data_IF_608413818527
#
_entry.id   IF_608413818527
#
_cell.length_a   1.000
_cell.length_b   1.000
_cell.length_c   1.000
_cell.angle_alpha   90.00
_cell.angle_beta   90.00
_cell.angle_gamma   90.00
#
_symmetry.space_group_name_H-M   'P 1'
#
loop_
_entity.id
_entity.type
_entity.pdbx_description
1 polymer ?
#
# COMPACT_ATOMS: atom_id res chain seq x y z
N UNK A 1 1.94 -0.36 -40.29
CA UNK A 1 2.31 -0.09 -39.01
C UNK A 1 1.89 -1.63 -38.32
N UNK A 2 3.00 -2.30 -37.97
CA UNK A 2 2.07 -3.51 -36.97
C UNK A 2 1.24 -3.53 -35.78
N UNK A 3 0.12 -3.46 -35.57
CA UNK A 3 -0.96 -3.64 -34.25
C UNK A 3 0.52 -4.30 -33.16
N UNK A 4 0.44 -3.93 -32.38
CA UNK A 4 1.59 -4.75 -31.30
C UNK A 4 0.92 -5.56 -30.43
N UNK A 5 0.82 -7.23 -31.16
CA UNK A 5 0.12 -8.11 -30.76
C UNK A 5 0.25 -8.52 -29.21
N UNK A 6 -1.11 -8.73 -28.53
CA UNK A 6 -1.31 -8.66 -27.33
C UNK A 6 -0.74 -9.09 -26.34
N UNK A 7 0.32 -9.84 -26.72
CA UNK A 7 1.48 -10.61 -26.21
C UNK A 7 2.95 -9.88 -25.45
N UNK A 8 3.68 -8.49 -26.39
CA UNK A 8 4.68 -7.73 -26.63
C UNK A 8 4.22 -7.11 -24.87
N UNK A 9 4.86 -7.27 -24.45
CA UNK A 9 5.32 -5.45 -22.88
C UNK A 9 4.60 -6.41 -21.71
N UNK A 10 3.71 -7.47 -21.70
CA UNK A 10 3.47 -8.39 -20.38
C UNK A 10 4.30 -8.55 -19.23
N UNK A 11 5.84 -8.99 -19.70
CA UNK A 11 7.21 -8.96 -18.80
C UNK A 11 7.86 -7.69 -18.55
N UNK A 12 7.78 -6.62 -19.26
CA UNK A 12 7.99 -5.09 -18.97
C UNK A 12 6.87 -4.81 -18.13
N UNK A 13 5.62 -5.07 -18.05
CA UNK A 13 4.55 -4.19 -17.29
C UNK A 13 4.51 -4.89 -15.84
N UNK A 14 5.34 -6.35 -15.53
CA UNK A 14 5.59 -7.49 -14.68
C UNK A 14 6.96 -7.02 -13.81
N UNK A 15 7.61 -6.92 -14.71
CA UNK A 15 9.13 -5.81 -13.76
C UNK A 15 8.71 -4.75 -13.35
N UNK A 16 8.22 -3.87 -13.85
CA UNK A 16 7.67 -2.25 -14.02
C UNK A 16 6.84 -2.42 -12.40
N UNK A 17 5.92 -3.12 -12.17
CA UNK A 17 5.20 -3.32 -11.19
C UNK A 17 6.22 -3.98 -9.74
N UNK A 18 6.80 -4.63 -9.99
CA UNK A 18 7.68 -5.11 -9.35
C UNK A 18 9.22 -4.01 -8.61
N UNK A 19 8.88 -2.95 -9.32
CA UNK A 19 9.67 -1.85 -8.90
C UNK A 19 9.19 -0.50 -8.31
N UNK A 20 7.61 -0.55 -8.94
CA UNK A 20 6.91 0.77 -8.69
C UNK A 20 6.50 0.12 -7.34
N UNK A 21 5.90 -1.19 -6.75
CA UNK A 21 5.38 -1.17 -5.48
C UNK A 21 6.36 -0.59 -4.51
N UNK A 22 7.99 -1.36 -4.27
CA UNK A 22 8.46 -0.70 -3.36
C UNK A 22 9.08 0.75 -3.36
N UNK A 23 8.94 1.45 -4.64
CA UNK A 23 9.07 3.00 -4.67
C UNK A 23 7.76 3.73 -3.96
N UNK A 24 6.48 2.86 -3.99
CA UNK A 24 5.35 3.53 -3.86
C UNK A 24 5.39 3.54 -2.07
N UNK A 25 5.45 2.33 -1.61
CA UNK A 25 5.71 2.02 -0.18
C UNK A 25 6.46 2.00 1.00
N UNK A 26 8.16 1.96 0.31
CA UNK A 26 8.95 1.83 1.34
C UNK A 26 9.77 3.29 0.75
N UNK A 27 9.94 3.38 -0.19
CA UNK A 27 11.00 4.88 -0.81
C UNK A 27 10.72 6.10 -0.28
N UNK A 28 9.77 6.10 -0.30
CA UNK A 28 8.32 7.23 0.05
C UNK A 28 8.53 7.53 2.06
N UNK A 29 8.53 6.67 2.09
CA UNK A 29 8.12 6.30 3.86
C UNK A 29 9.97 6.15 4.33
N UNK A 30 10.57 5.14 4.32
CA UNK A 30 11.55 4.95 5.09
C UNK A 30 12.89 5.04 4.36
N UNK A 31 12.90 5.64 3.02
CA UNK A 31 14.08 6.74 2.58
C UNK A 31 13.93 7.53 3.17
N UNK A 32 13.03 8.06 4.04
CA UNK A 32 13.10 9.84 4.88
C UNK A 32 13.26 9.33 6.46
N UNK A 33 12.60 7.98 6.70
CA UNK A 33 12.46 8.09 8.28
C UNK A 33 13.88 6.85 8.57
N UNK A 34 14.80 6.43 7.59
CA UNK A 34 15.93 5.60 8.29
C UNK A 34 16.45 4.95 6.66
N UNK A 35 17.34 6.33 6.92
CA UNK A 35 18.24 6.51 5.66
C UNK A 35 19.30 5.38 5.06
N UNK A 36 19.61 4.25 5.68
CA UNK A 36 20.30 2.94 5.72
C UNK A 36 19.64 2.10 4.76
N UNK A 37 18.20 2.39 5.03
CA UNK A 37 17.64 0.99 3.97
C UNK A 37 17.34 1.54 2.91
N UNK A 38 18.52 2.39 1.94
CA UNK A 38 18.73 2.57 0.64
C UNK A 38 19.10 0.67 -0.09
N UNK A 39 20.02 0.28 1.24
CA UNK A 39 20.81 -0.93 1.18
C UNK A 39 20.25 -1.74 0.91
N UNK A 40 18.78 -1.87 1.88
CA UNK A 40 18.13 -2.88 1.86
C UNK A 40 16.33 -2.92 0.77
N UNK A 41 17.27 -2.20 -0.54
CA UNK A 41 15.94 -2.24 -1.21
C UNK A 41 16.36 -3.86 -2.61
N UNK A 42 17.42 -4.38 -2.80
CA UNK A 42 16.97 -5.48 -3.52
C UNK A 42 16.18 -6.85 -2.33
N UNK A 43 16.59 -6.34 -1.18
CA UNK A 43 15.45 -7.08 -0.16
C UNK A 43 14.24 -6.95 -0.07
N UNK A 44 14.08 -5.80 -0.63
CA UNK A 44 12.65 -5.54 -0.52
C UNK A 44 11.56 -5.94 -1.85
N UNK A 45 12.32 -6.18 -2.90
CA UNK A 45 11.71 -6.86 -4.07
C UNK A 45 10.94 -7.87 -3.95
N UNK A 46 11.67 -8.76 -3.49
CA UNK A 46 10.93 -10.28 -3.20
C UNK A 46 9.76 -10.45 -2.14
N UNK A 47 10.03 -9.08 -0.97
CA UNK A 47 9.32 -8.98 0.46
C UNK A 47 7.79 -8.01 -0.69
N UNK A 48 7.89 -7.07 -1.42
CA UNK A 48 7.26 -6.05 -1.73
C UNK A 48 6.16 -6.43 -3.07
N UNK A 49 7.28 -6.51 -4.10
CA UNK A 49 6.89 -6.62 -5.94
C UNK A 49 6.43 -8.34 -6.14
N UNK A 50 6.62 -8.82 -5.46
CA UNK A 50 6.62 -10.80 -5.69
C UNK A 50 4.70 -10.72 -4.68
N UNK A 51 4.47 -10.34 -4.00
CA UNK A 51 3.61 -10.28 -3.15
C UNK A 51 2.50 -9.14 -3.96
N UNK A 52 2.33 -7.97 -4.40
CA UNK A 52 1.83 -7.36 -5.32
C UNK A 52 1.19 -8.07 -6.74
N UNK A 53 2.39 -8.45 -7.08
CA UNK A 53 2.58 -8.96 -8.43
C UNK A 53 1.77 -10.22 -8.41
N UNK A 54 1.62 -11.18 -7.11
CA UNK A 54 0.93 -12.53 -6.75
C UNK A 54 -0.79 -12.44 -6.62
N UNK A 55 -1.01 -11.06 -5.72
CA UNK A 55 -2.41 -10.45 -5.47
C UNK A 55 -3.16 -10.20 -7.22
N UNK A 56 -2.22 -8.98 -7.81
CA UNK A 56 -2.73 -8.68 -8.97
C UNK A 56 -3.08 -9.88 -9.84
N UNK A 57 -2.06 -10.72 -9.83
CA UNK A 57 -2.26 -12.04 -11.06
C UNK A 57 -3.59 -12.96 -10.40
N UNK A 58 -3.74 -13.17 -9.28
CA UNK A 58 -4.82 -13.64 -8.87
C UNK A 58 -5.83 -13.21 -8.96
N UNK A 59 -6.13 -12.17 -8.64
CA UNK A 59 -7.37 -10.93 -8.99
C UNK A 59 -7.77 -11.19 -10.52
N UNK A 60 -6.99 -10.58 -11.51
CA UNK A 60 -7.28 -10.70 -12.75
C UNK A 60 -7.82 -11.87 -13.46
N UNK A 61 -6.98 -12.83 -13.05
CA UNK A 61 -7.52 -14.55 -13.16
C UNK A 61 -8.78 -14.93 -13.34
N UNK A 62 -9.35 -14.45 -11.74
CA UNK A 62 -10.69 -14.93 -11.69
C UNK A 62 -12.00 -13.53 -11.53
N UNK A 63 -11.25 -12.76 -12.97
CA UNK A 63 -11.97 -11.44 -12.87
C UNK A 63 -12.57 -10.56 -12.19
N UNK A 64 -11.39 -10.24 -11.29
CA UNK A 64 -11.95 -9.91 -9.54
C UNK A 64 -11.57 -7.79 -9.83
N UNK A 65 -12.05 -7.02 -9.13
CA UNK A 65 -12.06 -5.76 -9.34
C UNK A 65 -11.16 -5.29 -7.92
N UNK A 66 -11.36 -3.88 -7.46
CA UNK A 66 -10.87 -3.04 -6.97
C UNK A 66 -11.69 -3.87 -4.97
N UNK A 67 -12.52 -4.31 -5.00
CA UNK A 67 -12.78 -4.53 -4.32
C UNK A 67 -12.17 -5.71 -3.89
N UNK A 68 -11.72 -6.72 -4.42
CA UNK A 68 -10.90 -8.09 -4.04
C UNK A 68 -9.32 -7.62 -3.90
N UNK A 69 -8.94 -6.32 -4.46
CA UNK A 69 -7.68 -6.17 -4.64
C UNK A 69 -7.45 -5.88 -3.00
N UNK A 70 -8.72 -4.60 -1.99
CA UNK A 70 -8.95 -4.04 -0.90
C UNK A 70 -8.76 -5.21 0.26
N UNK A 71 -9.29 -6.12 -0.17
CA UNK A 71 -9.28 -7.43 0.98
C UNK A 71 -8.15 -8.65 0.56
N UNK A 72 -7.35 -8.68 -0.45
CA UNK A 72 -6.11 -8.93 -0.63
C UNK A 72 -4.64 -8.47 0.07
N UNK A 73 -4.94 -7.42 0.06
CA UNK A 73 -3.77 -6.41 0.69
C UNK A 73 -4.14 -6.23 2.06
N UNK A 74 -5.37 -6.27 2.81
CA UNK A 74 -5.75 -6.82 3.88
C UNK A 74 -5.24 -8.10 4.19
N UNK A 75 -5.00 -8.94 3.52
CA UNK A 75 -4.38 -10.54 3.72
C UNK A 75 -2.90 -10.62 3.80
N UNK A 76 -2.60 -9.39 2.54
CA UNK A 76 -1.34 -9.32 2.07
C UNK A 76 -0.67 -8.75 3.67
N UNK A 77 -0.90 -7.81 4.16
CA UNK A 77 -0.48 -6.92 5.43
C UNK A 77 -0.36 -8.07 6.23
N UNK A 78 -1.75 -9.04 6.91
CA UNK A 78 -1.18 -9.84 7.43
C UNK A 78 -0.48 -10.97 7.57
N UNK A 79 -0.17 -11.25 6.60
CA UNK A 79 0.91 -12.20 5.80
C UNK A 79 2.89 -11.33 5.99
N UNK A 80 2.69 -10.30 5.64
CA UNK A 80 3.87 -9.52 5.87
C UNK A 80 4.09 -8.99 7.60
N UNK A 81 2.69 -8.56 8.05
CA UNK A 81 3.70 -7.89 9.29
C UNK A 81 2.97 -8.77 10.95
N UNK A 82 1.70 -9.49 10.22
CA UNK A 82 1.54 -10.85 11.03
C UNK A 82 2.53 -11.98 11.21
N UNK A 83 2.58 -12.55 10.04
CA UNK A 83 3.41 -13.58 10.08
C UNK A 83 4.66 -13.66 9.95
N UNK A 84 5.17 -12.56 9.12
CA UNK A 84 7.01 -12.22 8.20
C UNK A 84 7.21 -11.61 9.93
N UNK A 85 6.79 -10.10 9.87
CA UNK A 85 7.56 -9.28 11.00
C UNK A 85 7.19 -9.90 12.19
N UNK A 86 6.05 -10.84 12.50
CA UNK A 86 5.69 -10.80 14.19
C UNK A 86 5.03 -9.48 14.55
N UNK A 87 5.36 -8.31 14.10
CA UNK A 87 5.05 -6.66 14.71
C UNK A 87 3.49 -6.74 15.48
N UNK A 88 2.37 -7.38 15.07
CA UNK A 88 1.36 -7.36 15.59
C UNK A 88 1.21 -8.02 17.10
N UNK A 89 1.99 -8.80 17.02
CA UNK A 89 1.86 -9.39 18.70
C UNK A 89 3.53 -8.86 19.27
N UNK A 90 4.15 -8.65 18.80
CA UNK A 90 5.75 -8.47 19.24
C UNK A 90 5.47 -7.04 20.14
N UNK A 91 6.12 -7.22 21.98
CA UNK A 91 5.94 -6.45 22.08
C UNK A 91 7.32 -5.24 22.13
N UNK A 92 7.78 -5.71 21.71
CA UNK A 92 9.23 -5.01 21.25
C UNK A 92 9.48 -3.94 19.74
N UNK A 93 8.89 -4.99 19.39
CA UNK A 93 8.75 -4.55 17.44
C UNK A 93 9.15 -2.59 17.33
N UNK A 94 9.33 -2.51 16.81
CA UNK A 94 9.80 -0.83 16.73
C UNK A 94 9.45 0.20 17.63
N UNK A 95 9.98 -0.04 18.59
CA UNK A 95 9.49 0.80 20.25
C UNK A 95 7.82 1.03 19.78
N UNK A 96 6.55 0.61 19.22
CA UNK A 96 5.64 1.09 18.99
C UNK A 96 4.80 0.44 20.47
N UNK A 97 5.48 -0.47 21.38
CA UNK A 97 4.28 -0.75 22.79
C UNK A 97 3.68 -0.41 23.21
N UNK A 98 4.89 0.96 23.77
CA UNK A 98 3.91 1.71 24.86
C UNK A 98 3.19 2.55 24.51
N UNK A 99 2.49 2.96 23.49
CA UNK A 99 2.03 3.89 23.07
C UNK A 99 0.30 3.58 22.18
N UNK A 100 0.42 1.94 22.28
CA UNK A 100 -0.65 1.76 20.73
C UNK A 100 -1.59 1.18 21.90
N UNK A 101 -2.79 0.98 21.24
CA UNK A 101 -3.87 -0.03 21.81
C UNK A 101 -3.98 -1.29 21.76
N UNK A 102 -3.53 -2.10 22.37
CA UNK A 102 -3.70 -3.54 22.48
C UNK A 102 -4.96 -4.34 23.13
N UNK A 103 -5.28 -5.49 22.35
CA UNK A 103 -6.65 -6.02 22.46
C UNK A 103 -6.12 -7.65 22.51
N UNK A 104 -6.31 -8.74 23.06
CA UNK A 104 -5.73 -9.84 23.09
C UNK A 104 -4.46 -10.03 22.72
N UNK A 105 -3.29 -9.30 23.00
CA UNK A 105 -2.27 -8.74 22.78
C UNK A 105 -1.75 -8.63 21.03
N UNK A 106 -2.64 -8.43 20.67
CA UNK A 106 -2.68 -7.57 18.78
C UNK A 106 -2.72 -5.90 19.17
N UNK A 107 -1.31 -5.23 18.79
CA UNK A 107 -1.49 -4.03 18.48
C UNK A 107 -2.44 -3.38 17.31
N UNK A 108 -2.98 -2.95 17.80
CA UNK A 108 -4.06 -2.53 17.17
C UNK A 108 -3.85 -0.88 16.20
N UNK A 109 -3.36 -0.09 17.10
CA UNK A 109 -2.99 0.92 16.61
C UNK A 109 -1.72 0.81 15.17
N UNK A 110 -1.12 0.02 15.56
CA UNK A 110 0.25 0.02 14.42
C UNK A 110 -0.89 -0.65 12.97
N UNK A 111 -1.35 -2.00 13.95
CA UNK A 111 -1.83 -2.07 12.99
C UNK A 111 -3.04 -1.50 12.01
N UNK A 112 -3.46 -0.85 12.50
CA UNK A 112 -4.41 -0.10 11.82
C UNK A 112 -3.52 0.75 10.46
N UNK A 113 -2.33 1.30 11.33
CA UNK A 113 -1.43 2.05 10.67
C UNK A 113 -0.81 1.78 9.28
N UNK A 114 -0.44 0.02 9.32
CA UNK A 114 0.23 -0.45 8.44
C UNK A 114 -0.90 -1.17 7.19
N UNK A 115 -2.35 -0.98 7.97
CA UNK A 115 -2.84 -1.62 6.76
C UNK A 115 -2.94 -0.30 5.74
N UNK A 116 -3.28 0.96 6.41
CA UNK A 116 -3.03 2.11 5.63
C UNK A 116 -1.93 1.89 4.00
N UNK A 117 -0.69 1.79 4.52
CA UNK A 117 0.54 1.80 4.23
C UNK A 117 0.39 -0.05 2.72
N UNK A 118 0.30 -0.90 3.35
CA UNK A 118 0.60 -1.85 2.37
C UNK A 118 -0.84 -2.08 1.67
N UNK A 119 -1.90 -1.58 2.05
CA UNK A 119 -3.61 -1.87 1.22
C UNK A 119 -3.07 -0.33 0.20
N UNK A 120 -2.95 0.79 0.54
CA UNK A 120 -3.45 2.13 -0.23
C UNK A 120 -1.75 2.10 -0.91
N UNK A 121 -0.63 1.88 -0.49
CA UNK A 121 0.67 2.59 -0.54
C UNK A 121 1.44 1.32 -1.26
N UNK A 122 1.11 0.27 -0.90
CA UNK A 122 1.76 -1.27 -1.65
C UNK A 122 0.61 -1.69 -3.01
N UNK A 123 -0.49 -1.69 -2.39
CA UNK A 123 -1.39 -2.55 -3.59
C UNK A 123 -2.48 -1.56 -4.57
N UNK A 124 -2.53 -0.62 -3.87
CA UNK A 124 -3.84 0.19 -4.83
C UNK A 124 -3.23 0.61 -6.03
N UNK A 125 -2.46 2.28 -5.11
CA UNK A 125 -1.46 2.80 -5.85
C UNK A 125 -0.58 2.36 -6.88
N UNK A 126 0.16 1.71 -6.99
CA UNK A 126 0.79 1.07 -7.78
C UNK A 126 0.28 0.45 -9.29
N UNK A 127 -0.89 -0.14 -8.93
CA UNK A 127 -1.86 -1.13 -9.21
C UNK A 127 -2.67 -0.14 -10.39
N UNK A 128 -2.95 1.12 -9.62
CA UNK A 128 -3.87 2.44 -10.00
C UNK A 128 -2.83 2.73 -11.36
N UNK A 129 -1.89 3.16 -10.39
CA UNK A 129 -0.55 3.73 -11.73
C UNK A 129 0.03 2.87 -13.19
N UNK A 130 0.26 1.69 -12.92
CA UNK A 130 -0.35 0.23 -14.10
C UNK A 130 -1.25 0.21 -15.18
N UNK A 131 -2.19 0.84 -14.48
CA UNK A 131 -3.43 0.99 -15.04
C UNK A 131 -2.97 1.74 -16.17
N UNK A 132 -2.80 3.26 -15.80
CA UNK A 132 -2.51 4.19 -16.19
C UNK A 132 -1.18 4.29 -17.21
N UNK A 133 -0.24 3.38 -17.02
CA UNK A 133 1.11 3.08 -17.87
C UNK A 133 1.16 1.88 -18.82
N UNK A 134 0.23 0.99 -18.43
CA UNK A 134 -0.29 0.09 -19.16
C UNK A 134 -1.71 -0.48 -19.40
N UNK A 135 -2.27 0.16 -20.11
CA UNK A 135 -3.83 0.05 -20.15
C UNK A 135 -4.49 -0.90 -20.60
N UNK A 136 -3.33 -1.52 -22.30
CA UNK A 136 -4.03 -2.78 -22.74
C UNK A 136 -3.69 -4.07 -21.73
N UNK A 137 -2.74 -3.63 -20.68
CA UNK A 137 -2.47 -5.77 -19.99
C UNK A 137 -3.71 -5.09 -18.40
N UNK A 138 -4.21 -4.13 -18.17
CA UNK A 138 -5.25 -3.86 -17.47
C UNK A 138 -5.67 -5.06 -16.28
N UNK A 139 -6.75 -5.76 -17.42
CA UNK A 139 -7.80 -7.01 -17.29
C UNK A 139 -6.65 -8.00 -17.51
N UNK A 140 -5.75 -8.13 -17.71
CA UNK A 140 -5.20 -9.48 -18.65
C UNK A 140 -3.49 -9.79 -18.06
N UNK A 141 -3.70 -11.00 -17.29
CA UNK A 141 -2.58 -11.85 -16.68
C UNK A 141 -1.08 -11.24 -17.29
N UNK A 142 -0.46 -10.61 -16.84
CA UNK A 142 1.24 -10.34 -17.11
C UNK A 142 1.91 -11.64 -17.22
N UNK A 143 1.71 -12.70 -16.37
CA UNK A 143 2.22 -13.94 -16.16
C UNK A 143 1.91 -15.32 -16.91
N UNK A 144 2.82 -16.25 -17.07
CA UNK A 144 2.09 -17.63 -17.45
C UNK A 144 2.45 -18.28 -16.12
N UNK A 145 1.28 -19.77 -15.94
CA UNK A 145 1.70 -20.47 -15.18
C UNK A 145 2.80 -20.41 -14.27
N UNK A 146 3.88 -20.95 -14.76
CA UNK A 146 4.99 -20.77 -14.72
C UNK A 146 5.63 -19.66 -13.39
N UNK A 147 5.01 -18.69 -14.48
CA UNK A 147 5.31 -17.35 -13.74
C UNK A 147 5.36 -17.24 -12.63
N UNK A 148 3.37 -17.35 -12.39
CA UNK A 148 2.72 -16.95 -11.54
C UNK A 148 3.46 -18.12 -9.61
N UNK A 149 3.99 -19.10 -10.25
CA UNK A 149 4.43 -20.24 -9.28
C UNK A 149 5.81 -19.68 -8.90
N UNK A 150 6.78 -18.88 -9.08
CA UNK A 150 7.61 -18.85 -8.82
C UNK A 150 7.73 -17.65 -8.07
N UNK A 151 6.37 -16.56 -8.79
CA UNK A 151 6.29 -15.33 -7.99
C UNK A 151 5.53 -16.11 -6.63
N UNK A 152 4.88 -16.69 -6.78
CA UNK A 152 4.33 -17.22 -5.30
C UNK A 152 5.44 -17.70 -4.25
N UNK A 153 6.25 -18.65 -4.98
CA UNK A 153 7.37 -19.33 -4.24
C UNK A 153 8.33 -17.71 -3.87
N UNK A 154 8.44 -17.00 -4.44
CA UNK A 154 9.26 -15.64 -4.12
C UNK A 154 9.01 -14.76 -3.09
N UNK A 155 7.40 -14.44 -2.89
CA UNK A 155 6.23 -13.85 -1.71
C UNK A 155 6.21 -14.65 -0.75
N UNK A 156 6.38 -16.41 -0.74
CA UNK A 156 6.53 -17.17 0.85
C UNK A 156 8.30 -16.54 0.84
N UNK A 157 9.01 -16.99 -0.32
CA UNK A 157 10.06 -16.43 0.52
C UNK A 157 10.43 -15.36 1.28
N UNK A 158 10.24 -14.19 0.82
CA UNK A 158 9.90 -12.55 0.61
C UNK A 158 9.55 -12.44 2.41
N UNK A 159 8.41 -13.29 2.94
CA UNK A 159 7.88 -13.65 4.13
C UNK A 159 8.51 -14.05 4.99
N UNK A 160 9.62 -15.02 4.93
CA UNK A 160 10.30 -15.67 5.47
C UNK A 160 11.25 -15.02 5.57
N UNK A 161 12.12 -14.55 4.71
CA UNK A 161 12.77 -13.46 4.68
C UNK A 161 12.78 -12.42 5.91
N UNK A 162 11.49 -11.93 5.51
CA UNK A 162 11.38 -10.66 7.01
C UNK A 162 11.63 -11.49 8.43
N UNK A 163 10.88 -12.59 8.14
CA UNK A 163 10.79 -13.55 9.96
C UNK A 163 12.27 -14.00 10.49
N UNK A 164 13.40 -14.11 9.40
CA UNK A 164 14.19 -14.47 10.02
C UNK A 164 15.25 -13.48 9.59
N UNK A 165 15.10 -12.53 9.48
CA UNK A 165 16.11 -11.40 9.33
C UNK A 165 15.57 -9.90 9.80
N UNK A 166 14.49 -9.07 10.03
CA UNK A 166 14.25 -7.64 9.90
C UNK A 166 13.46 -8.42 11.57
N UNK A 167 12.92 -9.08 11.60
CA UNK A 167 11.93 -9.57 13.11
C UNK A 167 13.04 -10.17 13.80
N UNK A 168 14.25 -10.93 13.20
CA UNK A 168 14.90 -11.72 14.27
C UNK A 168 16.05 -10.33 14.71
N UNK A 169 15.77 -9.60 13.75
CA UNK A 169 17.20 -8.09 14.12
C UNK A 169 16.12 -7.62 15.81
N UNK A 170 15.11 -7.37 15.15
CA UNK A 170 13.68 -5.61 15.76
C UNK A 170 13.27 -6.56 16.95
N UNK A 171 13.69 -8.05 17.39
CA UNK A 171 12.98 -8.38 18.83
C UNK A 171 13.50 -9.52 18.74
N UNK A 172 14.90 -9.91 18.91
CA UNK A 172 15.42 -11.18 19.14
C UNK A 172 14.83 -12.41 20.21
N UNK A 173 14.61 -13.78 19.62
CA UNK A 173 14.49 -14.47 20.52
C UNK A 173 12.42 -14.35 20.45
N UNK A 174 12.36 -13.70 19.82
CA UNK A 174 10.84 -13.51 19.96
C UNK A 174 9.99 -14.26 19.17
N UNK A 175 8.72 -15.10 19.26
CA UNK A 175 7.81 -15.76 18.42
C UNK A 175 6.49 -15.76 18.94
N UNK A 176 5.68 -15.12 17.48
CA UNK A 176 4.26 -14.98 17.42
C UNK A 176 4.06 -16.33 18.53
N UNK A 177 2.83 -16.24 19.54
CA UNK A 177 1.97 -17.12 19.82
C UNK A 177 1.88 -18.29 18.68
N UNK A 178 1.67 -19.46 18.82
CA UNK A 178 0.53 -20.35 17.82
C UNK A 178 -0.76 -20.10 17.94
N UNK A 179 -1.37 -19.91 18.62
CA UNK A 179 -2.49 -19.02 18.69
C UNK A 179 -2.87 -18.17 17.52
N UNK A 180 -2.24 -16.80 17.56
CA UNK A 180 -2.14 -16.00 16.91
C UNK A 180 -1.96 -16.40 15.77
N UNK A 181 -1.06 -17.18 15.40
CA UNK A 181 -0.44 -18.14 14.10
C UNK A 181 -1.38 -18.50 13.56
N UNK A 182 -2.04 -19.08 13.64
CA UNK A 182 -3.57 -20.24 13.51
C UNK A 182 -4.74 -18.77 12.85
N UNK A 183 -4.29 -17.98 13.75
CA UNK A 183 -5.56 -16.84 13.54
C UNK A 183 -5.19 -15.96 12.14
N UNK A 184 -4.00 -15.61 12.28
CA UNK A 184 -3.72 -14.70 11.25
C UNK A 184 -4.05 -15.90 9.87
N UNK A 185 -3.36 -17.01 9.74
CA UNK A 185 -3.51 -18.41 8.64
C UNK A 185 -5.15 -18.52 8.28
N UNK A 186 -5.68 -18.67 9.28
CA UNK A 186 -7.49 -18.67 8.76
C UNK A 186 -7.89 -17.54 8.51
N UNK A 187 -7.31 -16.14 9.26
CA UNK A 187 -7.72 -14.47 8.41
C UNK A 187 -7.29 -14.56 7.18
N UNK A 188 -6.45 -15.09 6.93
CA UNK A 188 -5.38 -14.71 5.37
C UNK A 188 -6.52 -15.67 4.41
N UNK A 189 -6.49 -17.10 4.94
CA UNK A 189 -7.11 -18.17 3.18
C UNK A 189 -8.59 -17.71 3.97
N UNK A 190 -9.45 -16.84 4.64
CA UNK A 190 -10.94 -16.38 4.90
C UNK A 190 -10.90 -15.32 3.55
N UNK A 191 -10.19 -14.23 3.83
CA UNK A 191 -9.67 -12.83 3.10
C UNK A 191 -9.76 -13.42 1.97
N UNK A 192 -8.62 -14.14 1.32
CA UNK A 192 -8.21 -14.74 0.25
C UNK A 192 -9.47 -15.33 -0.43
N UNK A 193 -10.40 -16.33 0.26
CA UNK A 193 -10.97 -16.78 -0.48
C UNK A 193 -12.67 -15.88 -0.82
N UNK A 194 -13.14 -14.94 0.37
CA UNK A 194 -14.01 -13.54 -0.06
C UNK A 194 -13.34 -13.16 -1.27
N UNK A 195 -11.99 -12.66 -1.62
CA UNK A 195 -11.28 -12.09 -2.80
C UNK A 195 -11.50 -12.80 -3.98
N UNK A 196 -11.19 -14.03 -3.91
CA UNK A 196 -11.22 -14.58 -4.96
C UNK A 196 -12.46 -15.40 -5.52
N UNK A 197 -13.47 -15.63 -5.05
CA UNK A 197 -14.20 -16.27 -5.01
C UNK A 197 -15.82 -15.84 -4.36
N UNK A 198 -15.95 -14.56 -3.44
CA UNK A 198 -17.05 -14.09 -3.34
C UNK A 198 -17.08 -12.67 -4.22
N UNK A 199 -16.21 -11.99 -4.52
CA UNK A 199 -16.31 -10.70 -4.69
C UNK A 199 -16.15 -10.43 -6.62
N UNK A 200 -15.44 -11.54 -7.08
CA UNK A 200 -15.52 -11.13 -8.46
C UNK A 200 -16.46 -11.16 -9.48
N UNK A 201 -17.05 -10.17 -9.89
CA UNK A 201 -17.50 -9.78 -11.06
C UNK A 201 -18.76 -9.13 -9.93
N UNK A 202 -18.41 -8.35 -9.13
CA UNK A 202 -19.18 -7.38 -8.00
C UNK A 202 -18.39 -6.06 -7.91
N UNK A 203 -19.57 -5.05 -8.64
CA UNK A 203 -19.49 -3.73 -8.93
C UNK A 203 -20.48 -3.14 -8.14
N UNK A 204 -19.76 -2.74 -6.77
CA UNK A 204 -21.16 -1.95 -6.36
C UNK A 204 -21.29 -0.43 -6.66
N UNK A 205 -22.75 -0.66 -7.19
CA UNK A 205 -23.05 0.78 -7.31
C UNK A 205 -22.90 2.01 -6.33
N UNK A 206 -22.78 2.45 -6.89
CA UNK A 206 -22.74 4.15 -5.90
C UNK A 206 -23.40 5.20 -6.77
N UNK A 207 -24.13 6.13 -6.05
CA UNK A 207 -24.41 7.39 -6.99
C UNK A 207 -23.57 7.91 -7.26
N UNK A 208 -23.58 8.39 -8.38
CA UNK A 208 -22.12 9.71 -9.16
C UNK A 208 -22.13 10.72 -7.80
N UNK A 209 -20.48 11.23 -7.79
CA UNK A 209 -20.90 12.66 -7.51
C UNK A 209 -19.94 13.47 -8.12
N UNK A 210 -19.94 14.46 -9.58
CA UNK A 210 -18.72 14.94 -10.08
C UNK A 210 -17.72 15.46 -9.27
N UNK A 211 -16.90 15.69 -9.42
CA UNK A 211 -15.42 16.78 -8.84
C UNK A 211 -14.78 17.12 -9.64
N UNK A 212 -14.05 17.87 -9.38
CA UNK A 212 -12.77 18.37 -10.50
C UNK A 212 -11.29 18.12 -9.97
N UNK A 213 -10.33 17.62 -10.84
CA UNK A 213 -9.04 16.14 -10.33
C UNK A 213 -8.12 16.83 -9.37
N UNK A 214 -8.35 18.79 -8.88
CA UNK A 214 -7.33 19.15 -8.29
C UNK A 214 -7.97 19.04 -6.65
N UNK A 215 -9.24 19.11 -6.23
CA UNK A 215 -9.48 18.61 -5.12
C UNK A 215 -9.63 17.29 -4.79
N UNK A 216 -9.50 16.32 -5.82
CA UNK A 216 -9.33 14.87 -5.72
C UNK A 216 -7.88 14.74 -4.90
N UNK A 217 -6.89 15.49 -5.26
CA UNK A 217 -5.21 15.20 -5.04
C UNK A 217 -5.48 15.71 -3.26
N UNK A 218 -5.97 17.74 -3.47
CA UNK A 218 -5.91 17.92 -2.02
C UNK A 218 -7.06 16.72 -1.01
N UNK A 219 -8.28 16.18 -1.11
CA UNK A 219 -9.05 15.65 -0.55
C UNK A 219 -7.98 14.25 -0.04
N UNK A 220 -6.87 13.42 -0.94
CA UNK A 220 -6.07 12.58 -0.76
C UNK A 220 -5.12 12.64 0.25
N UNK A 221 -4.29 14.19 0.12
CA UNK A 221 -3.28 14.34 0.54
C UNK A 221 -4.09 14.70 2.36
N UNK A 222 -5.00 15.51 2.41
CA UNK A 222 -5.53 15.68 3.99
C UNK A 222 -6.25 14.15 4.62
N UNK A 223 -6.62 13.15 3.64
CA UNK A 223 -7.08 11.84 4.36
C UNK A 223 -5.91 10.99 4.58
N UNK A 224 -4.81 11.12 3.92
CA UNK A 224 -3.49 10.36 4.09
C UNK A 224 -2.49 11.14 5.28
N UNK A 225 -2.49 12.20 4.98
CA UNK A 225 -1.95 13.00 6.36
C UNK A 225 -2.92 12.87 7.55
N UNK A 226 -4.12 12.87 7.64
CA UNK A 226 -5.17 12.83 8.67
C UNK A 226 -5.56 11.52 9.31
N UNK A 227 -4.72 10.06 8.62
CA UNK A 227 -5.09 9.11 8.58
C UNK A 227 -3.62 8.84 9.86
N UNK A 228 -2.62 8.52 9.34
CA UNK A 228 -1.54 8.77 9.33
C UNK A 228 -0.84 9.53 11.17
N UNK A 229 -1.35 10.87 10.84
CA UNK A 229 -1.73 11.69 11.90
C UNK A 229 -2.31 11.47 12.85
N UNK A 230 -3.26 10.74 13.26
CA UNK A 230 -4.40 10.26 13.72
C UNK A 230 -3.34 8.72 14.74
N UNK A 231 -2.11 8.33 14.27
CA UNK A 231 -2.42 6.73 14.25
C UNK A 231 -0.68 7.15 14.51
N UNK A 232 0.22 7.42 13.82
CA UNK A 232 1.67 7.76 14.50
C UNK A 232 2.01 9.12 14.54
N UNK A 233 3.03 9.43 15.08
CA UNK A 233 3.73 10.55 15.21
C UNK A 233 4.48 11.38 14.04
N UNK A 234 4.42 12.40 13.95
CA UNK A 234 5.00 13.00 12.48
C UNK A 234 6.08 12.51 12.25
N UNK A 235 7.01 11.95 11.05
CA UNK A 235 8.46 11.73 10.90
C UNK A 235 8.68 10.37 11.87
N UNK A 236 8.07 9.87 12.31
CA UNK A 236 8.21 9.08 13.46
C UNK A 236 8.69 9.44 14.92
N UNK A 237 8.76 10.70 15.27
CA UNK A 237 9.46 11.47 16.29
C UNK A 237 9.17 10.83 17.74
N UNK A 238 10.02 10.31 18.35
CA UNK A 238 10.07 9.82 19.79
C UNK A 238 9.08 10.54 21.01
N UNK A 239 8.54 10.30 21.51
CA UNK A 239 7.41 10.59 22.40
C UNK A 239 6.56 10.00 23.19
N UNK A 240 6.00 8.76 22.72
CA UNK A 240 4.86 8.00 22.82
C UNK A 240 3.68 8.28 21.81
N UNK A 241 2.14 8.12 22.59
CA UNK A 241 1.42 8.94 21.36
C UNK A 241 1.29 9.64 20.79
N UNK A 242 0.50 9.82 19.78
CA UNK A 242 0.49 11.01 19.11
C UNK A 242 0.17 12.25 19.85
N UNK A 243 -0.96 11.89 20.80
CA UNK A 243 -1.70 12.52 21.56
C UNK A 243 -1.35 13.36 23.07
N UNK A 244 0.03 12.35 23.22
CA UNK A 244 0.28 12.09 24.51
C UNK A 244 -1.25 10.76 25.64
N UNK A 245 -1.08 11.01 26.97
CA UNK A 245 -1.99 10.62 28.01
C UNK A 245 -3.26 11.22 27.64
N UNK A 246 -3.46 12.44 26.91
CA UNK A 246 -4.53 13.54 26.90
C UNK A 246 -5.75 13.00 26.64
N UNK A 247 -5.91 11.95 25.51
CA UNK A 247 -6.92 11.13 24.88
C UNK A 247 -6.98 9.77 24.81
N UNK A 248 -7.72 9.06 25.02
CA UNK A 248 -7.96 7.40 25.33
C UNK A 248 -7.35 7.40 23.79
N UNK A 249 -6.73 5.98 23.76
CA UNK A 249 -6.16 5.58 22.62
C UNK A 249 -6.89 5.03 21.38
N UNK A 250 -8.69 4.34 21.82
CA UNK A 250 -9.14 3.76 21.25
C UNK A 250 -9.97 5.16 20.20
N UNK A 251 -9.63 6.70 21.04
CA UNK A 251 -10.55 7.66 19.87
C UNK A 251 -9.61 7.93 18.49
N UNK A 252 -8.16 7.91 18.59
CA UNK A 252 -7.26 8.37 16.91
C UNK A 252 -7.88 6.75 16.52
N UNK A 253 -7.83 6.17 16.86
CA UNK A 253 -8.17 4.52 16.13
C UNK A 253 -9.26 4.68 15.78
N UNK A 254 -10.20 4.91 15.56
CA UNK A 254 -11.96 5.33 15.26
C UNK A 254 -11.83 6.10 14.78
N UNK A 255 -11.21 7.61 14.89
CA UNK A 255 -11.37 8.40 13.94
C UNK A 255 -10.31 8.21 12.62
N UNK A 256 -9.39 7.33 12.42
CA UNK A 256 -8.84 7.02 11.24
C UNK A 256 -9.72 6.02 10.35
N UNK A 257 -10.21 5.00 10.83
CA UNK A 257 -10.89 4.13 10.20
C UNK A 257 -12.51 4.96 9.87
N UNK A 258 -13.08 5.99 10.54
CA UNK A 258 -13.70 6.84 10.16
C UNK A 258 -13.18 7.84 8.62
N UNK A 259 -11.75 8.15 9.21
CA UNK A 259 -11.68 8.72 7.68
C UNK A 259 -11.20 7.58 6.74
N UNK A 260 -10.78 6.44 6.88
CA UNK A 260 -10.47 5.73 5.27
C UNK A 260 -11.90 4.79 4.91
N UNK A 261 -12.97 4.79 5.68
CA UNK A 261 -14.24 4.75 5.37
C UNK A 261 -15.14 5.76 4.61
N UNK A 262 -14.62 6.94 4.91
CA UNK A 262 -15.25 8.10 4.52
C UNK A 262 -14.45 8.42 2.95
N UNK A 263 -13.34 7.95 2.87
CA UNK A 263 -12.44 8.32 1.68
C UNK A 263 -12.56 7.34 0.65
N UNK A 264 -13.10 6.39 1.12
CA UNK A 264 -13.22 5.08 0.92
C UNK A 264 -14.61 5.15 -0.38
N UNK A 265 -15.44 5.43 0.71
CA UNK A 265 -17.09 6.21 -0.06
C UNK A 265 -16.94 7.13 -0.87
N UNK A 266 -16.48 8.21 -0.54
CA UNK A 266 -15.77 9.34 -1.64
C UNK A 266 -15.69 9.23 -3.08
N UNK A 267 -14.37 8.09 -3.17
CA UNK A 267 -13.92 7.84 -4.41
C UNK A 267 -14.81 6.85 -4.89
N UNK A 268 -15.81 6.26 -4.49
CA UNK A 268 -16.41 5.42 -4.92
C UNK A 268 -17.58 5.75 -5.88
N UNK A 269 -18.01 7.09 -4.73
CA UNK A 269 -19.01 7.90 -6.00
C UNK A 269 -18.13 8.81 -6.91
N UNK A 270 -16.99 9.73 -6.71
CA UNK A 270 -16.70 10.01 -7.64
C UNK A 270 -16.18 9.49 -8.68
N UNK A 271 -15.85 8.08 -8.92
CA UNK A 271 -15.30 7.11 -9.22
C UNK A 271 -16.45 6.37 -10.58
N UNK A 272 -17.40 6.61 -10.39
CA UNK A 272 -19.13 6.49 -10.59
C UNK A 272 -19.34 7.51 -11.84
N UNK A 273 -18.79 9.34 -11.42
CA UNK A 273 -19.22 9.92 -11.92
C UNK A 273 -18.86 9.98 -13.72
N UNK A 274 -19.52 10.05 -14.84
CA UNK A 274 -19.30 9.81 -15.90
C UNK A 274 -18.17 10.99 -16.28
N UNK A 275 -17.56 12.10 -15.55
CA UNK A 275 -16.71 13.14 -15.48
C UNK A 275 -15.01 12.55 -15.62
N UNK A 276 -15.33 11.54 -14.47
CA UNK A 276 -14.21 10.45 -13.63
C UNK A 276 -13.20 10.20 -15.03
N UNK A 277 -11.48 10.66 -14.84
CA UNK A 277 -10.72 10.49 -15.86
C UNK A 277 -9.48 10.16 -15.58
N UNK A 278 -8.39 9.87 -16.20
CA UNK A 278 -6.99 9.43 -15.84
C UNK A 278 -6.61 10.84 -15.10
N UNK A 279 -6.61 11.84 -15.50
CA UNK A 279 -6.39 13.18 -14.47
C UNK A 279 -6.72 12.91 -13.11
N UNK A 280 -8.08 12.44 -13.26
CA UNK A 280 -8.24 12.34 -11.60
C UNK A 280 -7.61 11.27 -10.82
N UNK A 281 -7.43 10.34 -11.56
CA UNK A 281 -6.21 9.39 -11.12
C UNK A 281 -5.15 9.80 -10.70
N UNK A 282 -4.76 10.61 -11.53
CA UNK A 282 -3.01 11.24 -11.20
C UNK A 282 -3.41 12.05 -9.96
N UNK A 283 -4.52 12.91 -10.33
CA UNK A 283 -4.36 13.68 -8.75
C UNK A 283 -4.82 12.80 -7.11
N UNK A 284 -5.48 11.81 -7.41
CA UNK A 284 -5.37 11.18 -6.37
C UNK A 284 -4.15 10.42 -6.22
N UNK A 285 -3.32 9.74 -7.27
CA UNK A 285 -2.02 8.91 -6.70
C UNK A 285 -0.91 10.41 -6.28
N UNK A 286 -1.17 11.27 -6.68
CA UNK A 286 -0.46 12.31 -6.11
C UNK A 286 -0.50 13.16 -5.18
N UNK A 287 -1.74 13.30 -4.76
CA UNK A 287 -2.16 13.91 -3.53
C UNK A 287 -1.62 13.08 -1.80
N UNK A 288 -2.22 12.12 -2.46
CA UNK A 288 -1.42 10.68 -1.37
C UNK A 288 0.02 10.35 -1.31
N UNK A 289 0.15 10.30 -2.84
CA UNK A 289 2.56 9.64 -2.56
C UNK A 289 2.40 11.17 -2.07
N UNK A 290 2.67 12.38 -2.50
CA UNK A 290 3.24 13.70 -1.74
C UNK A 290 2.65 13.47 -0.24
N UNK A 291 1.95 13.77 -0.12
CA UNK A 291 1.58 13.92 1.34
C UNK A 291 1.63 12.44 1.99
N UNK A 292 2.36 11.27 1.61
CA UNK A 292 2.38 10.32 2.67
C UNK A 292 4.09 10.47 2.95
N UNK A 293 4.54 10.89 1.66
CA UNK A 293 6.13 11.42 1.72
C UNK A 293 6.53 12.69 2.88
N UNK A 294 5.45 13.49 2.40
CA UNK A 294 6.01 14.85 3.55
C UNK A 294 5.12 14.77 4.99
N UNK A 295 4.20 13.35 5.30
CA UNK A 295 4.31 13.41 6.67
C UNK A 295 5.27 12.34 7.36
N UNK A 296 6.49 12.05 6.67
CA UNK A 296 7.33 11.36 7.26
C UNK A 296 8.56 12.60 7.04
N UNK A 297 8.77 14.00 6.97
CA UNK A 297 9.59 14.93 7.34
C UNK A 297 9.55 15.68 8.17
N UNK A 298 8.90 15.61 8.94
CA UNK A 298 9.45 16.26 10.59
C UNK A 298 9.73 15.78 11.29
N UNK A 299 10.64 16.09 12.01
CA UNK A 299 11.86 15.27 13.33
C UNK A 299 12.58 14.90 12.44
N UNK A 300 12.56 14.76 11.12
CA UNK A 300 14.22 13.75 10.51
C UNK A 300 15.17 15.63 10.53
N UNK A 301 16.59 13.79 10.84
CA UNK A 301 18.18 15.09 10.94
C UNK A 301 17.63 15.69 9.11
N UNK A 302 18.28 17.08 8.88
CA UNK A 302 18.63 17.83 7.88
C UNK A 302 19.04 17.12 6.74
N UNK A 303 19.63 16.19 6.51
CA UNK A 303 19.85 14.94 5.37
C UNK A 303 18.89 14.32 5.18
N UNK A 304 17.44 13.86 6.25
CA UNK A 304 15.97 12.41 5.73
C UNK A 304 15.75 14.31 5.64
N UNK A 305 15.08 15.35 5.58
CA UNK A 305 14.34 16.16 5.13
C UNK A 305 14.65 16.92 3.56
N UNK A 306 16.01 16.81 3.36
CA UNK A 306 16.67 17.04 1.96
C UNK A 306 16.00 15.99 1.11
N UNK A 307 16.26 14.17 1.54
CA UNK A 307 15.90 13.28 1.26
C UNK A 307 14.34 13.24 1.10
N UNK A 308 13.56 13.40 1.63
CA UNK A 308 12.06 13.53 1.24
C UNK A 308 11.32 14.93 0.72
N UNK A 309 12.57 16.24 0.30
CA UNK A 309 12.35 17.22 -0.05
C UNK A 309 12.36 16.62 -1.86
N UNK A 310 13.53 15.90 -1.77
CA UNK A 310 13.88 15.57 -3.27
C UNK A 310 13.09 14.20 -4.25
N UNK A 311 12.98 13.67 -2.80
CA UNK A 311 11.76 12.11 -3.35
C UNK A 311 10.12 12.99 -3.90
N UNK A 312 9.73 14.09 -2.96
CA UNK A 312 8.66 14.80 -3.83
C UNK A 312 8.70 15.18 -4.93
N UNK A 313 9.77 15.93 -5.12
CA UNK A 313 10.55 16.67 -6.31
C UNK A 313 10.06 15.75 -7.54
N UNK A 314 10.92 14.52 -6.98
CA UNK A 314 10.89 13.11 -8.03
C UNK A 314 9.08 12.65 -8.55
N UNK A 315 8.47 12.73 -7.24
CA UNK A 315 7.33 12.29 -7.59
C UNK A 315 6.12 13.22 -8.07
N UNK A 316 6.52 14.09 -8.30
CA UNK A 316 6.00 15.49 -8.92
C UNK A 316 6.29 15.06 -10.15
N UNK A 317 7.56 14.96 -10.29
CA UNK A 317 8.07 15.10 -12.15
C UNK A 317 7.69 13.76 -13.07
N UNK A 318 7.35 12.67 -12.07
CA UNK A 318 6.86 11.48 -12.59
C UNK A 318 5.85 11.78 -13.14
N UNK A 319 4.70 12.36 -12.04
CA UNK A 319 3.38 12.45 -12.31
C UNK A 319 3.11 13.27 -13.41
N UNK A 320 3.86 14.86 -13.30
CA UNK A 320 3.59 15.67 -14.43
C UNK A 320 3.72 14.64 -16.02
N UNK A 321 5.33 14.05 -16.16
CA UNK A 321 5.55 13.01 -17.36
C UNK A 321 4.75 12.08 -17.62
N UNK A 322 4.11 11.49 -16.69
CA UNK A 322 3.26 10.67 -17.18
C UNK A 322 1.34 11.20 -17.81
N UNK A 323 1.18 12.92 -16.78
CA UNK A 323 0.43 13.45 -17.43
C UNK A 323 0.44 13.65 -18.72
N UNK A 324 1.61 14.46 -19.25
CA UNK A 324 1.62 14.50 -20.66
C UNK A 324 2.05 13.73 -21.66
N UNK A 325 2.08 11.92 -20.86
CA UNK A 325 1.98 11.02 -22.22
C UNK A 325 0.75 10.83 -22.37
N UNK A 326 0.27 10.64 -21.11
CA UNK A 326 -1.30 10.53 -20.77
C UNK A 326 -2.27 11.65 -22.17
N UNK A 327 -2.41 13.05 -21.80
CA UNK A 327 -2.76 13.63 -22.77
C UNK A 327 -2.49 13.83 -24.59
N UNK A 328 -1.10 13.06 -24.55
CA UNK A 328 -0.86 12.85 -26.04
C UNK A 328 -1.43 11.20 -26.54
N UNK A 329 -2.03 10.62 -25.54
CA UNK A 329 -3.09 9.84 -26.45
C UNK A 329 -3.81 9.47 -26.29
N UNK A 330 -4.95 10.76 -25.90
CA UNK A 330 -6.03 11.58 -26.26
C UNK A 330 -5.87 12.18 -27.27
N UNK A 331 -5.17 12.66 -28.16
CA UNK A 331 -4.77 13.72 -29.20
C UNK A 331 -4.53 12.88 -30.08
N UNK A 332 -4.67 11.43 -30.35
CA UNK A 332 -4.06 10.49 -31.21
C UNK A 332 -5.66 9.43 -31.36
#
# INVERSE_FOLDING_TARGET
>A
MDEPTPARGRLKAAWTLIILVPICAELTFTAVAVPLTWLALPLLIPIYGAGVLLIREATVRVGGGWPSLVVLGLAYELAEDGLGLQALTSPNMYDVSDWSLRVLGLNLTYWESQIGIHVVFSVLLPLMLMDLLFPHHKNRPYLRTGGLITTAVTAILGVALLRFTIAAAQDPGYQTPTSALIGFTLTIATLAFIALKLLPGRTPSAKPLPIAPVPVGVLAAAATIGFLGLLMPFGLAPGGPVFGDTIPLWLPLIGSALIAIATTWLIRRWTAAPTWSDTHRLWLAGGALVAHTAFMMPGQPLPGQLTGAATIAVEIVALFLLSRILKRRTTL
#
